data_IF_190207703400
#
_entry.id   IF_190207703400
#
_cell.length_a   1.000
_cell.length_b   1.000
_cell.length_c   1.000
_cell.angle_alpha   90.00
_cell.angle_beta   90.00
_cell.angle_gamma   90.00
#
_symmetry.space_group_name_H-M   'P 1'
#
loop_
_entity.id
_entity.type
_entity.pdbx_description
1 polymer ?
#
# COMPACT_ATOMS: atom_id res chain seq x y z
N UNK A 1 -1.00 -9.91 12.58
CA UNK A 1 0.39 -8.85 11.11
C UNK A 1 0.91 -7.56 11.65
N UNK A 2 0.68 -7.31 13.34
CA UNK A 2 2.09 -5.87 13.49
C UNK A 2 3.51 -5.76 13.31
N UNK A 3 4.19 -6.76 13.33
CA UNK A 3 5.61 -6.77 12.67
C UNK A 3 5.75 -6.30 10.95
N UNK A 4 5.45 -7.31 10.56
CA UNK A 4 4.37 -6.84 9.26
C UNK A 4 4.43 -5.59 8.91
N UNK A 5 3.02 -4.95 9.49
CA UNK A 5 2.88 -2.93 8.98
C UNK A 5 3.82 -2.51 9.40
N UNK A 6 4.79 -2.93 10.64
CA UNK A 6 5.85 -1.73 11.05
C UNK A 6 7.11 -1.82 9.98
N UNK A 7 7.21 -2.93 9.38
CA UNK A 7 8.13 -2.93 8.40
C UNK A 7 7.74 -2.60 6.90
N UNK A 8 6.29 -2.80 6.70
CA UNK A 8 6.19 -2.02 5.91
C UNK A 8 6.09 -0.49 5.38
N UNK A 9 5.22 -0.18 6.59
CA UNK A 9 5.15 1.51 6.63
C UNK A 9 6.93 1.98 6.86
N UNK A 10 7.64 1.28 7.54
CA UNK A 10 8.81 1.72 7.20
C UNK A 10 9.45 1.43 5.76
N UNK A 11 9.63 0.42 5.05
CA UNK A 11 9.76 0.75 3.93
C UNK A 11 9.36 1.55 2.76
N UNK A 12 7.85 2.00 3.08
CA UNK A 12 7.30 3.05 2.43
C UNK A 12 8.25 4.63 2.85
N UNK A 13 8.72 4.72 4.11
CA UNK A 13 9.18 6.07 4.64
C UNK A 13 10.30 5.72 3.60
N UNK A 14 10.92 4.74 3.75
CA UNK A 14 12.31 4.92 2.82
C UNK A 14 12.42 5.36 1.56
N UNK A 15 11.32 4.49 0.62
CA UNK A 15 10.94 4.41 -0.69
C UNK A 15 10.58 6.25 -0.85
N UNK A 16 9.83 6.71 -0.04
CA UNK A 16 9.47 8.48 0.27
C UNK A 16 10.40 9.30 0.28
N UNK A 17 11.61 8.73 1.24
CA UNK A 17 12.43 9.74 1.95
C UNK A 17 13.51 9.78 -0.15
N UNK A 18 13.35 8.90 -0.71
CA UNK A 18 14.44 8.66 -1.83
C UNK A 18 13.71 9.92 -3.42
N UNK A 19 12.31 10.30 -3.12
CA UNK A 19 11.80 11.00 -3.92
C UNK A 19 12.49 12.59 -4.42
N UNK A 20 12.77 12.51 -5.86
CA UNK A 20 13.26 13.89 -6.35
C UNK A 20 11.74 14.28 -7.20
N UNK A 21 11.98 15.50 -6.96
CA UNK A 21 10.75 16.48 -7.62
C UNK A 21 10.19 16.14 -9.02
N UNK A 22 11.45 16.12 -10.06
CA UNK A 22 10.86 15.82 -11.27
C UNK A 22 10.54 14.45 -11.61
N UNK A 23 9.86 13.89 -10.57
CA UNK A 23 9.78 12.12 -10.70
C UNK A 23 7.78 12.33 -10.49
N UNK A 24 7.74 13.38 -9.67
CA UNK A 24 6.20 13.48 -9.30
C UNK A 24 5.54 13.24 -10.33
N UNK A 25 5.38 13.66 -11.53
CA UNK A 25 4.15 13.65 -12.96
C UNK A 25 4.80 12.71 -13.49
N UNK A 26 5.50 11.85 -13.08
CA UNK A 26 6.13 10.19 -13.60
C UNK A 26 5.00 9.10 -13.24
N UNK A 27 4.78 8.13 -14.69
CA UNK A 27 3.76 6.98 -14.35
C UNK A 27 4.14 5.90 -13.78
N UNK A 28 3.20 5.17 -13.32
CA UNK A 28 2.88 4.44 -11.99
C UNK A 28 2.37 2.96 -12.64
N UNK A 29 2.45 1.77 -12.48
CA UNK A 29 1.98 0.51 -13.00
C UNK A 29 0.79 0.86 -12.25
N UNK A 30 0.12 1.40 -11.14
CA UNK A 30 -0.97 1.80 -10.89
C UNK A 30 -1.27 2.79 -11.84
N UNK A 31 -2.51 2.36 -12.86
CA UNK A 31 -2.09 3.38 -14.19
C UNK A 31 -3.16 4.32 -13.96
N UNK A 32 -4.15 4.34 -13.04
CA UNK A 32 -4.97 5.62 -11.98
C UNK A 32 -4.47 6.60 -11.73
N UNK A 33 -2.80 6.47 -11.44
CA UNK A 33 -2.07 7.24 -10.90
C UNK A 33 -0.80 7.33 -10.99
N UNK A 34 -0.66 8.60 -11.35
CA UNK A 34 1.06 8.81 -11.47
C UNK A 34 1.81 9.15 -10.22
N UNK A 35 3.08 9.39 -10.28
CA UNK A 35 3.64 9.04 -8.63
C UNK A 35 3.04 10.27 -7.72
N UNK A 36 2.34 11.62 -7.96
CA UNK A 36 2.15 12.57 -6.94
C UNK A 36 0.68 12.04 -6.57
N UNK A 37 -0.25 11.74 -7.44
CA UNK A 37 -1.46 11.20 -6.55
C UNK A 37 -1.56 9.59 -6.31
N UNK A 38 -0.39 9.02 -6.85
CA UNK A 38 0.05 7.92 -5.59
C UNK A 38 0.55 7.99 -4.30
N UNK A 39 1.32 9.30 -4.18
CA UNK A 39 2.11 9.84 -2.98
C UNK A 39 0.47 10.13 -2.03
N UNK A 40 -0.43 10.96 -2.75
CA UNK A 40 -1.60 11.40 -1.92
C UNK A 40 -2.23 9.77 -1.57
N UNK A 41 -2.67 9.16 -2.62
CA UNK A 41 -3.23 7.47 -2.14
C UNK A 41 -2.95 7.28 -1.16
N UNK A 42 -1.34 7.43 -0.75
CA UNK A 42 -0.55 6.36 -0.04
C UNK A 42 -0.79 7.30 1.33
N UNK A 43 -0.50 8.25 1.43
CA UNK A 43 -0.50 8.94 3.03
C UNK A 43 -2.14 9.08 3.24
N UNK A 44 -2.99 9.42 2.66
CA UNK A 44 -4.36 9.66 2.77
C UNK A 44 -5.23 7.67 3.84
N UNK A 45 -4.41 6.86 2.34
CA UNK A 45 -5.07 5.17 2.90
C UNK A 45 -4.06 5.36 3.97
N UNK A 46 -2.76 5.78 4.52
CA UNK A 46 -2.14 5.16 6.00
C UNK A 46 -2.92 6.17 7.34
N UNK A 47 -3.67 7.13 6.56
CA UNK A 47 -4.33 8.00 7.31
C UNK A 47 -5.86 7.01 7.59
N UNK A 48 -6.72 6.89 6.75
CA UNK A 48 -7.55 5.97 7.17
C UNK A 48 -7.42 4.49 8.07
N UNK A 49 -5.96 3.83 7.69
CA UNK A 49 -5.82 2.78 8.19
C UNK A 49 -5.82 3.46 9.69
N UNK A 50 -5.10 4.73 10.52
CA UNK A 50 -5.18 5.09 11.58
C UNK A 50 -6.40 5.17 12.16
N UNK A 51 -7.24 5.78 11.48
CA UNK A 51 -8.93 6.36 12.16
C UNK A 51 -9.15 4.71 12.09
N UNK A 52 -9.35 3.68 11.19
CA UNK A 52 -9.78 2.43 11.64
C UNK A 52 -9.43 2.03 13.16
N UNK A 53 -8.03 1.59 13.61
CA UNK A 53 -7.37 1.53 14.36
C UNK A 53 -7.74 2.40 15.60
N UNK A 54 -8.11 3.58 15.59
CA UNK A 54 -8.97 4.42 16.66
C UNK A 54 -10.39 4.46 16.72
N UNK A 55 -10.59 3.59 16.44
CA UNK A 55 -12.56 3.52 16.54
C UNK A 55 -13.12 4.02 16.04
N UNK A 56 -12.71 4.81 15.04
CA UNK A 56 -13.38 5.62 13.25
C UNK A 56 -13.58 4.70 12.65
N UNK A 57 -14.56 5.56 11.34
CA UNK A 57 -15.59 4.44 10.41
C UNK A 57 -14.09 4.75 9.55
N UNK A 58 -13.74 3.48 8.53
CA UNK A 58 -12.39 4.25 7.26
C UNK A 58 -13.18 4.51 6.10
N UNK A 59 -14.59 4.82 6.30
CA UNK A 59 -15.86 4.92 5.21
C UNK A 59 -15.73 6.96 5.56
N UNK A 60 -15.37 7.66 6.49
CA UNK A 60 -15.56 8.35 7.27
C UNK A 60 -14.10 9.48 6.52
N UNK A 61 -13.21 8.50 5.42
CA UNK A 61 -11.97 9.47 5.68
C UNK A 61 -11.67 8.82 4.22
N UNK A 62 -11.16 10.19 3.10
CA UNK A 62 -10.89 10.07 2.02
C UNK A 62 -9.88 9.56 2.04
N UNK A 63 -9.42 8.54 0.48
CA UNK A 63 -7.82 7.75 0.72
C UNK A 63 -6.61 8.90 -0.01
N UNK A 64 -7.24 10.14 -0.10
CA UNK A 64 -5.77 11.03 -0.75
C UNK A 64 -6.13 11.99 -0.12
N UNK A 65 -4.96 12.83 0.13
CA UNK A 65 -4.68 14.34 0.88
C UNK A 65 -4.35 15.45 -0.36
N UNK A 66 -5.14 16.40 0.03
CA UNK A 66 -4.63 17.66 -0.97
C UNK A 66 -3.72 18.53 -0.09
N UNK A 67 -3.37 19.44 -1.16
CA UNK A 67 -2.24 20.57 -0.38
C UNK A 67 -0.86 20.03 0.30
N UNK A 68 -0.30 18.98 -0.10
CA UNK A 68 1.11 18.55 0.15
C UNK A 68 2.05 19.15 -0.78
N UNK A 69 2.84 19.79 -0.54
CA UNK A 69 3.77 20.65 -1.16
C UNK A 69 4.73 19.53 -1.90
N UNK A 70 4.95 19.55 -2.48
CA UNK A 70 6.08 19.06 -3.55
C UNK A 70 7.24 18.30 -2.92
N UNK A 71 8.07 19.07 -1.88
CA UNK A 71 9.22 18.14 -0.84
C UNK A 71 8.67 17.71 0.60
N UNK A 72 6.95 17.71 0.46
CA UNK A 72 6.54 17.96 1.88
C UNK A 72 6.16 16.37 2.25
N UNK A 73 6.44 15.34 1.13
CA UNK A 73 5.42 14.09 0.97
C UNK A 73 6.53 13.24 2.28
N UNK A 74 7.86 13.45 2.69
CA UNK A 74 8.02 12.97 3.65
C UNK A 74 7.69 13.27 5.25
N UNK A 75 7.59 14.12 4.99
CA UNK A 75 6.79 14.65 6.53
C UNK A 75 5.41 14.28 6.59
N UNK A 76 4.79 14.42 5.07
CA UNK A 76 3.15 14.26 5.66
C UNK A 76 3.17 12.60 5.75
N UNK A 77 3.83 11.43 5.06
CA UNK A 77 3.63 9.80 5.31
C UNK A 77 4.47 10.06 6.98
N UNK A 78 5.56 10.85 7.18
CA UNK A 78 6.40 10.63 8.83
C UNK A 78 4.96 10.77 9.94
N UNK A 79 3.91 11.50 9.78
CA UNK A 79 3.15 11.91 10.26
C UNK A 79 2.28 10.96 10.29
N UNK A 80 1.70 10.83 9.46
CA UNK A 80 0.22 9.55 9.31
C UNK A 80 0.96 7.83 9.89
N UNK A 81 2.42 7.98 9.56
CA UNK A 81 2.85 6.58 9.86
C UNK A 81 3.48 6.36 11.23
N UNK A 82 3.64 7.28 12.16
CA UNK A 82 3.86 7.82 13.47
C UNK A 82 2.02 7.20 14.09
N UNK A 83 0.87 7.87 13.60
CA UNK A 83 -0.22 7.56 14.12
C UNK A 83 -0.86 6.30 14.00
N UNK A 84 -0.53 5.70 12.38
CA UNK A 84 -0.61 4.20 12.55
C UNK A 84 -0.36 2.99 13.10
N UNK A 85 1.19 3.41 13.77
CA UNK A 85 1.70 2.40 14.49
C UNK A 85 1.05 3.10 15.62
N UNK A 86 1.06 4.11 16.20
CA UNK A 86 0.15 4.19 17.65
C UNK A 86 -1.41 3.87 17.94
N UNK A 87 -2.58 3.45 16.43
CA UNK A 87 -3.33 3.32 16.45
C UNK A 87 -3.71 1.91 16.63
N UNK A 88 -2.55 1.09 16.19
CA UNK A 88 -2.52 -0.23 16.13
C UNK A 88 -1.18 -1.49 17.06
N UNK A 89 -1.08 -0.45 18.23
CA UNK A 89 -0.57 -0.79 19.17
C UNK A 89 -0.92 -1.95 19.90
N UNK A 90 -2.40 -1.85 20.37
CA UNK A 90 -3.04 -2.88 21.44
C UNK A 90 -2.91 -4.52 21.09
N UNK A 91 -3.43 -5.19 21.78
CA UNK A 91 -3.63 -6.79 21.52
C UNK A 91 -5.48 -6.47 21.88
N UNK A 92 -5.97 -6.03 22.51
CA UNK A 92 -6.96 -5.70 22.05
C UNK A 92 -7.83 -4.90 21.18
N UNK A 93 -7.28 -4.52 20.86
CA UNK A 93 -7.35 -3.46 19.09
C UNK A 93 -7.54 -4.63 18.30
N UNK A 94 -6.09 -5.98 17.76
CA UNK A 94 -6.25 -6.88 16.90
C UNK A 94 -7.77 -7.65 16.99
N UNK A 95 -8.38 -7.84 18.14
CA UNK A 95 -9.30 -8.76 18.37
C UNK A 95 -10.96 -8.46 18.24
N UNK A 96 -10.85 -6.95 18.61
CA UNK A 96 -12.10 -6.37 18.46
C UNK A 96 -12.25 -5.75 17.27
N UNK A 97 -13.90 -5.81 16.93
CA UNK A 97 -14.27 -5.71 15.42
C UNK A 97 -14.05 -3.73 15.15
N UNK A 98 -13.73 -3.92 14.05
CA UNK A 98 -13.17 -2.42 13.27
C UNK A 98 -13.39 -2.29 12.19
N UNK A 99 -14.59 -1.18 11.63
CA UNK A 99 -15.35 -0.52 10.96
C UNK A 99 -14.11 -0.34 9.51
N UNK A 100 -14.12 -0.85 8.55
CA UNK A 100 -13.11 -0.73 7.05
C UNK A 100 -14.01 -0.70 6.00
N UNK A 101 -13.80 -0.19 4.63
CA UNK A 101 -14.27 0.06 3.80
C UNK A 101 -15.59 -1.23 3.69
N UNK A 102 -14.96 -2.14 3.67
CA UNK A 102 -15.70 -3.49 2.86
C UNK A 102 -16.46 -4.06 3.90
N UNK A 103 -16.41 -3.48 5.51
CA UNK A 103 -17.18 -3.93 6.27
C UNK A 103 -16.75 -4.54 7.72
N UNK A 104 -16.98 -4.46 8.97
CA UNK A 104 -16.61 -5.09 10.34
C UNK A 104 -16.13 -5.63 10.54
N UNK A 105 -14.85 -6.20 10.68
CA UNK A 105 -14.16 -7.28 10.87
C UNK A 105 -13.51 -7.70 11.88
N UNK A 106 -12.35 -8.38 12.56
CA UNK A 106 -11.53 -8.22 13.65
C UNK A 106 -10.62 -7.48 12.67
N UNK A 107 -9.55 -6.88 14.30
CA UNK A 107 -8.55 -5.81 13.89
C UNK A 107 -7.44 -6.90 13.12
N UNK A 108 -7.28 -8.29 13.48
CA UNK A 108 -5.96 -8.13 13.01
C UNK A 108 -6.68 -9.05 11.49
N UNK A 109 -7.29 -9.05 10.68
CA UNK A 109 -7.50 -8.95 9.12
C UNK A 109 -7.39 -8.11 8.18
N UNK A 110 -8.52 -6.95 9.24
CA UNK A 110 -8.20 -5.94 8.54
C UNK A 110 -6.59 -5.21 8.66
N UNK A 111 -6.05 -5.79 9.46
CA UNK A 111 -4.82 -5.04 9.73
C UNK A 111 -3.56 -5.81 8.88
N UNK A 112 -4.11 -7.12 8.47
CA UNK A 112 -3.32 -7.83 7.51
C UNK A 112 -3.51 -7.74 6.04
N UNK A 113 -5.08 -7.14 5.46
CA UNK A 113 -5.44 -6.71 4.42
C UNK A 113 -4.53 -5.24 3.75
N UNK A 114 -4.52 -4.59 5.26
CA UNK A 114 -3.75 -3.06 5.49
C UNK A 114 -2.56 -3.52 4.68
N UNK A 115 -1.62 -3.98 5.23
CA UNK A 115 -0.21 -4.73 5.06
C UNK A 115 -0.22 -4.94 3.55
N UNK A 116 -1.31 -5.57 2.84
CA UNK A 116 -0.94 -5.77 1.62
C UNK A 116 -0.92 -4.63 0.81
N UNK A 117 -2.16 -3.98 1.20
CA UNK A 117 -2.48 -2.17 0.37
C UNK A 117 -1.07 -1.45 0.19
N UNK A 118 -0.53 -1.41 1.49
CA UNK A 118 0.75 -0.81 1.68
C UNK A 118 1.86 -1.33 1.29
N UNK A 119 2.00 -2.74 1.00
CA UNK A 119 3.18 -3.43 0.16
C UNK A 119 2.93 -3.17 -1.33
N UNK A 120 1.97 -3.48 -1.82
CA UNK A 120 1.34 -2.75 -3.18
C UNK A 120 1.58 -1.95 -3.80
N UNK A 121 1.13 -0.51 -2.78
CA UNK A 121 1.99 0.37 -3.50
C UNK A 121 3.00 0.61 -3.39
N UNK A 122 3.71 0.40 -2.06
CA UNK A 122 4.91 0.62 -2.19
C UNK A 122 5.96 0.16 -3.81
N UNK A 123 4.93 -1.19 -4.08
CA UNK A 123 5.93 -1.64 -5.68
C UNK A 123 5.60 -0.88 -6.39
N UNK A 124 4.36 -0.13 -6.58
CA UNK A 124 3.84 0.95 -7.33
C UNK A 124 4.44 2.18 -7.44
N UNK A 125 5.26 2.41 -6.46
CA UNK A 125 6.04 3.22 -6.41
C UNK A 125 7.50 3.43 -6.55
N UNK A 126 8.11 1.96 -5.97
CA UNK A 126 9.27 1.39 -6.31
C UNK A 126 9.76 1.34 -7.83
N UNK A 127 8.74 1.28 -8.53
CA UNK A 127 8.41 1.37 -10.03
C UNK A 127 8.57 2.75 -11.04
N UNK A 128 7.86 3.37 -10.09
CA UNK A 128 7.70 4.68 -10.94
C UNK A 128 9.25 5.91 -10.69
N UNK A 129 9.37 5.46 -9.32
CA UNK A 129 11.08 5.92 -8.92
C UNK A 129 12.07 5.18 -9.48
N UNK A 130 12.29 4.15 -10.18
CA UNK A 130 13.69 3.53 -11.01
C UNK A 130 13.71 3.01 -9.69
N UNK A 131 13.06 2.41 -9.56
CA UNK A 131 13.64 1.46 -8.38
C UNK A 131 14.90 1.49 -7.23
N UNK A 132 15.20 2.94 -6.47
CA UNK A 132 16.19 3.32 -5.81
C UNK A 132 16.71 2.62 -4.78
N UNK A 133 15.62 1.37 -4.30
CA UNK A 133 15.75 0.92 -3.28
C UNK A 133 15.95 -0.71 -3.43
N UNK A 134 16.68 -1.74 -2.86
CA UNK A 134 16.23 -3.30 -2.95
C UNK A 134 14.35 -3.41 -1.41
N UNK A 135 13.60 -3.67 -2.34
CA UNK A 135 12.47 -4.35 -1.43
C UNK A 135 12.08 -5.41 -1.07
N UNK A 136 11.86 -5.88 0.77
CA UNK A 136 11.85 -6.99 1.42
C UNK A 136 10.89 -7.96 0.88
N UNK A 137 11.09 -8.86 0.63
CA UNK A 137 10.69 -9.75 -0.26
C UNK A 137 9.86 -10.68 0.57
N UNK A 138 9.65 -10.80 1.99
CA UNK A 138 8.95 -11.63 3.12
C UNK A 138 7.72 -10.94 3.01
N UNK A 139 7.74 -8.90 2.93
CA UNK A 139 6.20 -8.53 3.11
C UNK A 139 6.08 -8.83 1.56
N UNK A 140 6.25 -8.75 0.75
CA UNK A 140 5.49 -9.15 -0.75
C UNK A 140 5.36 -10.54 -0.83
N UNK A 141 5.78 -11.65 -0.50
CA UNK A 141 5.45 -12.87 -0.07
C UNK A 141 4.07 -13.13 1.15
N UNK A 142 3.86 -12.42 2.04
CA UNK A 142 3.05 -12.34 2.92
C UNK A 142 2.04 -11.41 2.22
N UNK A 143 1.91 -10.74 1.51
CA UNK A 143 0.83 -9.73 0.87
C UNK A 143 0.33 -10.95 -0.73
N UNK A 144 0.86 -11.51 -1.09
CA UNK A 144 0.69 -12.50 -2.21
C UNK A 144 -0.26 -13.45 -1.56
N UNK A 145 0.24 -14.09 -0.67
CA UNK A 145 -0.61 -15.24 0.41
C UNK A 145 -2.05 -14.32 1.00
N UNK A 146 -1.82 -13.34 0.85
CA UNK A 146 -3.16 -12.55 1.81
C UNK A 146 -4.49 -11.89 0.67
N UNK A 147 -3.92 -12.03 -0.50
CA UNK A 147 -4.11 -11.72 -1.70
C UNK A 147 -5.02 -12.59 -2.73
N UNK A 148 -4.19 -13.96 -2.20
CA UNK A 148 -4.95 -15.22 -3.15
C UNK A 148 -6.01 -15.67 -1.93
N UNK A 149 -5.91 -14.83 -0.91
CA UNK A 149 -6.98 -15.39 0.33
C UNK A 149 -8.47 -14.40 -0.23
N UNK A 150 -8.72 -13.53 -0.52
CA UNK A 150 -9.26 -12.14 -0.78
C UNK A 150 -9.23 -11.73 -2.13
N UNK A 151 -8.75 -12.55 -2.86
CA UNK A 151 -8.85 -12.31 -4.54
C UNK A 151 -9.69 -13.23 -5.15
N UNK A 152 -10.65 -13.61 -5.78
CA UNK A 152 -10.63 -14.84 -6.76
C UNK A 152 -9.62 -15.07 -7.87
N UNK A 153 -9.18 -16.03 -8.59
CA UNK A 153 -7.82 -16.81 -9.71
C UNK A 153 -9.03 -15.45 -10.80
N UNK A 154 -10.07 -15.88 -11.17
CA UNK A 154 -10.64 -15.27 -11.90
C UNK A 154 -11.19 -13.83 -12.04
N UNK A 155 -12.29 -13.57 -12.78
CA UNK A 155 -13.41 -12.05 -12.68
C UNK A 155 -13.22 -11.43 -11.51
N UNK A 156 -12.76 -10.01 -11.13
CA UNK A 156 -12.53 -9.30 -10.36
C UNK A 156 -13.57 -7.77 -10.33
N UNK A 157 -14.52 -8.20 -10.81
CA UNK A 157 -15.84 -7.34 -10.94
C UNK A 157 -16.42 -6.54 -9.58
N UNK A 158 -16.07 -5.47 -9.73
CA UNK A 158 -16.35 -4.26 -8.44
C UNK A 158 -14.88 -4.52 -7.20
N UNK A 159 -13.99 -4.74 -7.73
CA UNK A 159 -12.70 -4.79 -7.08
C UNK A 159 -11.68 -4.26 -7.09
N UNK A 160 -10.86 -3.78 -5.94
CA UNK A 160 -10.09 -2.61 -6.33
C UNK A 160 -8.71 -3.00 -7.02
N UNK A 161 -8.98 -3.92 -7.57
CA UNK A 161 -7.31 -4.84 -8.74
C UNK A 161 -7.95 -5.59 -9.84
N UNK A 162 -7.15 -5.23 -10.73
CA UNK A 162 -7.43 -5.97 -12.13
C UNK A 162 -7.26 -7.30 -12.09
N UNK A 163 -7.88 -8.05 -13.01
CA UNK A 163 -7.13 -9.52 -13.48
C UNK A 163 -6.06 -10.16 -13.06
N UNK A 164 -5.41 -11.23 -12.67
CA UNK A 164 -4.30 -11.67 -12.96
C UNK A 164 -3.69 -11.69 -14.07
N UNK A 165 -1.91 -11.32 -13.60
CA UNK A 165 -1.75 -10.95 -15.37
C UNK A 165 -0.26 -12.26 -15.30
N UNK A 166 0.09 -12.55 -16.30
CA UNK A 166 1.44 -13.84 -16.39
C UNK A 166 2.74 -12.84 -15.75
N UNK A 167 3.43 -13.27 -14.37
CA UNK A 167 4.49 -12.91 -14.21
C UNK A 167 5.46 -13.01 -15.01
N UNK A 168 6.12 -11.77 -15.25
CA UNK A 168 7.57 -12.34 -15.88
C UNK A 168 8.51 -13.22 -15.42
N UNK A 169 8.79 -14.41 -16.72
CA UNK A 169 10.25 -15.09 -16.00
C UNK A 169 10.73 -14.74 -14.89
N UNK A 170 11.00 -15.16 -14.28
CA UNK A 170 11.95 -14.80 -13.05
C UNK A 170 11.88 -14.25 -11.94
N UNK A 171 10.69 -13.12 -12.09
CA UNK A 171 9.94 -12.74 -11.42
C UNK A 171 10.37 -12.92 -9.79
N UNK A 172 10.32 -12.18 -9.25
CA UNK A 172 11.11 -11.84 -7.17
C UNK A 172 9.58 -12.20 -6.92
N UNK A 173 9.31 -11.84 -5.45
CA UNK A 173 8.19 -11.87 -5.00
C UNK A 173 7.36 -10.82 -5.04
N UNK A 174 8.04 -9.70 -5.13
CA UNK A 174 7.43 -8.50 -5.48
C UNK A 174 6.59 -8.17 -7.09
N UNK A 175 7.32 -8.96 -7.96
CA UNK A 175 7.09 -8.70 -9.52
C UNK A 175 5.73 -9.88 -9.46
N UNK A 176 5.83 -11.13 -8.69
CA UNK A 176 4.98 -12.54 -8.50
C UNK A 176 3.04 -12.00 -7.66
N UNK A 177 3.70 -10.59 -6.62
CA UNK A 177 2.65 -9.96 -6.21
C UNK A 177 1.80 -9.20 -7.00
N UNK A 178 2.63 -8.13 -7.94
CA UNK A 178 1.99 -7.20 -8.48
C UNK A 178 1.21 -8.20 -9.65
N UNK A 179 2.26 -8.77 -10.59
CA UNK A 179 1.09 -9.98 -11.46
C UNK A 179 0.10 -10.15 -11.15
N UNK A 180 -0.02 -10.81 -9.89
CA UNK A 180 -1.70 -11.07 -9.31
C UNK A 180 -2.38 -10.12 -8.65
N UNK A 181 -2.18 -8.99 -8.44
CA UNK A 181 -2.77 -7.76 -8.66
C UNK A 181 -3.36 -6.77 -9.69
N UNK A 182 -2.75 -8.19 -11.24
CA UNK A 182 -2.83 -7.48 -12.45
C UNK A 182 -2.09 -6.53 -13.09
N UNK A 183 -1.32 -6.19 -12.55
CA UNK A 183 0.32 -5.01 -12.43
C UNK A 183 0.98 -5.67 -13.69
N UNK A 184 1.68 -4.55 -13.97
CA UNK A 184 2.60 -5.45 -14.89
C UNK A 184 4.50 -4.04 -14.92
N UNK A 185 5.65 -4.56 -14.32
CA UNK A 185 6.67 -3.46 -14.08
C UNK A 185 6.74 -2.31 -15.42
N UNK A 186 7.07 -1.28 -14.80
CA UNK A 186 7.39 -0.14 -15.97
C UNK A 186 8.01 -0.85 -17.26
N UNK A 187 8.13 -0.35 -17.98
CA UNK A 187 8.97 -0.57 -19.23
C UNK A 187 10.93 0.00 -19.01
N UNK A 188 11.77 -0.58 -18.81
CA UNK A 188 12.79 0.26 -18.93
C UNK A 188 12.30 1.29 -19.89
N UNK A 189 12.85 2.80 -19.10
CA UNK A 189 13.09 3.97 -20.24
C UNK A 189 14.45 4.07 -20.88
N UNK A 190 14.42 3.82 -22.08
CA UNK A 190 15.10 3.30 -23.11
C UNK A 190 16.57 4.71 -22.94
#
# INVERSE_FOLDING_TARGET
PRPLHTRATAQAAELIGTLRPDQLDGPTPCTEYDVRTLLSHIVGGTRRIAVCGEQGDGLDVRMFVDGVPDDGWPSAYGEMRTRVLRAWESDERMAAPVRVPWGEIPGRDALSAYVMEIVAHTWDLSEGLGRPVALDPELAEYSLAAARVALPDGPREGRPFEPAVTAPAGAGAYGRMAAWLGRRPLSPTA
#
